data_IF_099177829415
#
_entry.id   IF_099177829415
#
_cell.length_a   1.000
_cell.length_b   1.000
_cell.length_c   1.000
_cell.angle_alpha   90.00
_cell.angle_beta   90.00
_cell.angle_gamma   90.00
#
_symmetry.space_group_name_H-M   'P 1'
#
loop_
_entity.id
_entity.type
_entity.pdbx_description
1 polymer ?
#
# COMPACT_ATOMS: atom_id res chain seq x y z
N UNK A 1 -5.77 -3.01 -2.83
CA UNK A 1 -6.94 -3.11 -2.48
C UNK A 1 -8.17 -1.72 -2.03
N UNK A 2 -8.13 -0.76 -2.53
CA UNK A 2 -9.10 0.59 -2.87
C UNK A 2 -9.57 0.20 -3.74
N UNK A 3 -9.56 0.04 -4.88
CA UNK A 3 -10.04 -0.32 -6.42
C UNK A 3 -10.76 -1.33 -6.31
N UNK A 4 -10.51 -2.51 -5.92
CA UNK A 4 -11.22 -3.71 -5.26
C UNK A 4 -12.09 -3.70 -4.66
N UNK A 5 -12.18 -2.70 -3.66
CA UNK A 5 -13.36 -2.37 -2.49
C UNK A 5 -14.45 -1.75 -3.09
N UNK A 6 -13.78 -0.44 -3.86
CA UNK A 6 -14.60 0.35 -4.70
C UNK A 6 -15.58 -0.55 -5.83
N UNK A 7 -15.07 -1.45 -6.46
CA UNK A 7 -15.28 -2.61 -7.51
C UNK A 7 -16.59 -3.65 -6.84
N UNK A 8 -16.33 -3.97 -5.98
CA UNK A 8 -16.58 -4.42 -4.93
C UNK A 8 -17.82 -4.04 -4.44
N UNK A 9 -18.11 -2.58 -3.91
CA UNK A 9 -19.12 -2.01 -3.53
C UNK A 9 -20.14 -1.78 -4.58
N UNK A 10 -19.60 -1.43 -5.77
CA UNK A 10 -20.45 -1.02 -7.15
C UNK A 10 -20.91 -2.15 -7.87
N UNK A 11 -20.55 -3.77 -7.05
CA UNK A 11 -21.14 -4.67 -7.40
C UNK A 11 -22.20 -4.96 -6.53
N UNK A 12 -22.36 -4.69 -5.59
CA UNK A 12 -23.33 -5.18 -4.56
C UNK A 12 -23.89 -3.62 -4.89
N UNK A 13 -23.83 -2.72 -4.88
CA UNK A 13 -25.11 -1.74 -5.42
C UNK A 13 -26.10 -1.68 -6.68
N UNK A 14 -25.21 -2.51 -7.40
CA UNK A 14 -25.86 -2.70 -9.04
C UNK A 14 -26.72 -4.47 -8.38
N UNK A 15 -26.07 -5.38 -7.55
CA UNK A 15 -26.95 -6.11 -7.13
C UNK A 15 -27.92 -5.94 -6.39
N UNK A 16 -29.20 -5.98 -6.81
CA UNK A 16 -30.53 -5.31 -6.36
C UNK A 16 -31.08 -6.55 -5.10
N UNK A 17 -30.53 -7.25 -5.26
CA UNK A 17 -31.03 -8.24 -4.32
C UNK A 17 -29.41 -9.55 -4.28
N UNK A 18 -29.17 -9.93 -2.94
CA UNK A 18 -28.55 -10.74 -2.40
C UNK A 18 -29.42 -12.26 -2.66
N UNK A 19 -28.38 -12.95 -3.61
CA UNK A 19 -28.85 -14.42 -4.09
C UNK A 19 -28.95 -15.24 -3.37
N UNK A 20 -29.93 -15.78 -2.18
CA UNK A 20 -29.44 -16.83 -1.03
C UNK A 20 -29.18 -18.15 -1.94
N UNK A 21 -27.96 -18.30 -2.07
CA UNK A 21 -27.36 -19.40 -2.07
C UNK A 21 -28.53 -20.83 -1.46
N UNK A 22 -28.62 -21.58 -2.62
CA UNK A 22 -29.79 -22.71 -2.68
C UNK A 22 -28.29 -24.08 -2.08
N UNK A 23 -28.42 -24.22 -1.03
CA UNK A 23 -27.68 -25.63 -0.77
C UNK A 23 -27.86 -26.44 -0.78
N UNK A 24 -28.81 -26.77 -1.60
CA UNK A 24 -29.62 -28.33 -2.11
C UNK A 24 -28.65 -28.89 -3.06
N UNK A 25 -27.93 -27.68 -4.17
CA UNK A 25 -27.33 -28.30 -5.49
C UNK A 25 -25.96 -27.71 -5.41
N UNK A 26 -25.13 -27.10 -5.06
CA UNK A 26 -23.74 -26.88 -4.32
C UNK A 26 -23.79 -25.35 -4.14
N UNK A 27 -23.13 -25.15 -3.49
CA UNK A 27 -22.95 -23.75 -2.41
C UNK A 27 -22.05 -22.39 -3.36
N UNK A 28 -21.39 -23.25 -4.79
CA UNK A 28 -20.76 -21.96 -6.02
C UNK A 28 -22.11 -21.69 -6.60
N UNK A 29 -23.28 -22.28 -6.83
CA UNK A 29 -24.41 -21.85 -7.84
C UNK A 29 -24.62 -20.55 -7.52
N UNK A 30 -24.45 -19.76 -6.51
CA UNK A 30 -24.93 -18.75 -6.00
C UNK A 30 -24.12 -17.65 -6.15
N UNK A 31 -24.45 -16.92 -7.62
CA UNK A 31 -23.64 -15.45 -7.93
C UNK A 31 -24.62 -15.10 -9.16
N UNK A 32 -24.73 -13.63 -9.43
CA UNK A 32 -25.19 -12.88 -10.15
C UNK A 32 -24.32 -12.46 -11.48
N UNK A 33 -24.33 -12.49 -12.70
CA UNK A 33 -24.04 -11.72 -14.10
C UNK A 33 -24.46 -10.02 -13.70
N UNK A 34 -23.00 -9.53 -13.52
CA UNK A 34 -24.29 -8.14 -13.16
C UNK A 34 -24.20 -7.67 -15.14
N UNK A 35 -24.71 -6.62 -14.98
CA UNK A 35 -25.44 -5.67 -16.27
C UNK A 35 -23.57 -5.31 -16.78
N UNK A 36 -22.50 -5.51 -16.21
CA UNK A 36 -20.89 -5.48 -17.11
C UNK A 36 -20.54 -6.65 -17.29
N UNK A 37 -21.80 -7.75 -17.65
CA UNK A 37 -20.75 -8.32 -18.03
C UNK A 37 -19.56 -9.87 -17.07
N UNK A 38 -19.75 -9.13 -15.42
CA UNK A 38 -18.58 -9.76 -14.68
C UNK A 38 -19.75 -10.38 -14.08
N UNK A 39 -19.54 -11.57 -13.57
CA UNK A 39 -19.90 -12.80 -12.45
C UNK A 39 -19.35 -12.17 -11.10
N UNK A 40 -20.92 -11.91 -10.28
CA UNK A 40 -20.23 -11.85 -8.91
C UNK A 40 -20.73 -12.26 -7.85
N UNK A 41 -20.34 -12.92 -6.34
CA UNK A 41 -20.64 -13.91 -5.54
C UNK A 41 -20.14 -13.34 -4.68
N UNK A 42 -20.70 -13.27 -3.38
CA UNK A 42 -20.29 -13.18 -1.90
C UNK A 42 -20.75 -14.15 -1.45
N UNK A 43 -19.73 -15.19 -0.53
CA UNK A 43 -20.06 -16.04 0.14
C UNK A 43 -19.21 -15.72 1.62
N UNK A 44 -19.89 -15.40 2.75
CA UNK A 44 -19.65 -15.09 4.15
C UNK A 44 -19.10 -16.57 4.56
N UNK A 45 -18.14 -16.62 6.13
CA UNK A 45 -18.40 -17.61 6.78
C UNK A 45 -19.55 -17.82 7.83
N UNK A 46 -20.65 -17.03 7.39
CA UNK A 46 -22.33 -18.04 7.56
C UNK A 46 -22.52 -18.77 6.76
N UNK A 47 -22.48 -18.46 5.08
CA UNK A 47 -22.97 -19.19 4.46
C UNK A 47 -22.15 -20.70 3.91
N UNK A 48 -20.70 -20.20 4.39
CA UNK A 48 -19.95 -21.72 4.58
C UNK A 48 -20.26 -22.33 5.27
N UNK A 49 -20.38 -21.70 6.57
CA UNK A 49 -21.45 -22.85 7.79
C UNK A 49 -22.55 -23.51 7.28
N UNK A 50 -23.67 -22.53 6.66
CA UNK A 50 -24.67 -23.31 5.79
C UNK A 50 -24.72 -24.06 5.05
N UNK A 51 -23.52 -24.10 4.61
CA UNK A 51 -23.16 -25.31 2.97
C UNK A 51 -22.11 -26.16 3.60
N UNK A 52 -21.84 -26.43 5.10
CA UNK A 52 -21.61 -27.56 6.02
C UNK A 52 -20.27 -27.42 5.86
N UNK A 53 -19.77 -26.33 5.92
CA UNK A 53 -18.03 -26.22 6.56
C UNK A 53 -18.15 -26.71 7.77
N UNK A 54 -16.86 -27.32 8.56
CA UNK A 54 -17.21 -27.29 10.00
C UNK A 54 -15.58 -26.80 10.66
N UNK A 55 -15.14 -26.35 9.59
CA UNK A 55 -13.58 -26.07 10.19
C UNK A 55 -13.75 -24.46 11.34
N UNK A 56 -14.53 -23.73 10.95
CA UNK A 56 -14.24 -22.57 11.81
C UNK A 56 -15.59 -22.60 13.04
N UNK A 57 -14.95 -21.64 14.53
CA UNK A 57 -16.24 -21.81 15.47
C UNK A 57 -16.24 -20.14 15.21
N UNK A 58 -17.29 -19.48 14.69
CA UNK A 58 -17.60 -18.17 14.66
C UNK A 58 -18.03 -17.53 16.11
N UNK A 59 -17.90 -18.05 16.94
CA UNK A 59 -17.75 -17.35 18.41
C UNK A 59 -16.54 -17.29 18.75
N UNK A 60 -15.55 -17.92 18.52
CA UNK A 60 -13.98 -18.13 18.87
C UNK A 60 -13.62 -17.02 17.69
N UNK A 61 -14.12 -17.05 16.57
CA UNK A 61 -13.22 -15.88 15.21
C UNK A 61 -13.78 -14.31 15.35
N UNK A 62 -14.85 -14.42 16.55
CA UNK A 62 -15.61 -13.00 17.07
C UNK A 62 -14.69 -12.42 17.98
N UNK A 63 -14.58 -13.22 19.13
CA UNK A 63 -13.64 -13.19 20.50
C UNK A 63 -12.01 -12.76 20.00
N UNK A 64 -11.37 -13.19 18.90
CA UNK A 64 -10.23 -13.03 18.55
C UNK A 64 -9.74 -12.01 17.95
N UNK A 65 -10.82 -11.65 17.09
CA UNK A 65 -10.84 -10.36 15.81
C UNK A 65 -11.58 -9.07 16.73
N UNK A 66 -11.38 -7.82 15.86
CA UNK A 66 -12.08 -6.65 16.20
C UNK A 66 -13.26 -7.10 15.54
N UNK A 67 -14.85 -6.18 16.02
CA UNK A 67 -16.08 -6.04 15.18
C UNK A 67 -15.92 -5.99 13.42
N UNK A 68 -14.70 -4.60 13.54
CA UNK A 68 -14.56 -4.52 11.50
C UNK A 68 -13.40 -5.40 10.92
N UNK A 69 -12.60 -5.87 11.33
CA UNK A 69 -11.80 -7.36 11.38
C UNK A 69 -12.38 -8.48 10.95
N UNK A 70 -13.67 -8.97 11.77
CA UNK A 70 -14.42 -9.71 11.66
C UNK A 70 -15.51 -9.80 10.74
N UNK A 71 -15.99 -8.35 10.34
CA UNK A 71 -16.71 -7.90 9.20
C UNK A 71 -16.31 -8.14 8.23
N UNK A 72 -14.39 -7.56 7.69
CA UNK A 72 -13.64 -7.52 6.91
C UNK A 72 -13.57 -8.72 6.20
N UNK A 73 -12.88 -9.64 7.04
CA UNK A 73 -12.22 -10.76 6.44
C UNK A 73 -13.27 -11.76 6.59
N UNK A 74 -14.73 -12.25 7.44
CA UNK A 74 -15.56 -12.94 7.48
C UNK A 74 -16.87 -13.02 6.67
N UNK A 75 -17.10 -11.58 6.97
CA UNK A 75 -18.20 -11.05 6.55
C UNK A 75 -18.18 -10.25 5.08
N UNK A 76 -17.38 -10.66 4.14
CA UNK A 76 -16.87 -9.94 3.04
C UNK A 76 -17.79 -8.40 3.19
N UNK A 77 -17.30 -7.74 3.91
CA UNK A 77 -17.52 -6.44 4.18
C UNK A 77 -16.76 -5.63 4.33
N UNK A 78 -16.66 -4.62 3.36
CA UNK A 78 -15.41 -3.39 3.44
C UNK A 78 -15.83 -2.70 4.50
N UNK A 79 -14.94 -2.56 5.19
CA UNK A 79 -15.28 -1.43 6.24
C UNK A 79 -15.02 -0.31 5.82
N UNK A 80 -15.67 0.98 6.30
CA UNK A 80 -16.52 2.04 5.70
C UNK A 80 -14.57 3.00 5.40
N UNK A 81 -14.30 3.64 4.43
CA UNK A 81 -13.37 3.70 4.17
C UNK A 81 -13.08 5.20 5.93
N UNK A 82 -13.74 5.76 5.94
CA UNK A 82 -13.75 6.41 7.64
C UNK A 82 -13.13 6.18 8.51
N UNK A 83 -12.76 4.83 9.03
CA UNK A 83 -11.93 4.19 10.27
C UNK A 83 -11.07 4.08 9.14
N UNK A 84 -10.67 3.57 7.92
CA UNK A 84 -9.10 3.86 7.45
C UNK A 84 -8.08 5.02 7.93
N UNK A 85 -7.05 4.27 8.35
CA UNK A 85 -5.74 5.31 8.80
C UNK A 85 -5.55 6.49 7.45
N UNK A 86 -5.57 6.06 6.27
CA UNK A 86 -5.81 6.85 5.15
C UNK A 86 -6.66 7.07 4.41
N UNK A 87 -7.72 7.83 4.88
CA UNK A 87 -9.04 7.93 3.47
C UNK A 87 -8.64 8.17 2.40
N UNK A 88 -9.97 7.34 1.55
CA UNK A 88 -9.32 7.39 0.16
C UNK A 88 -9.48 8.77 0.11
N UNK A 89 -10.61 9.60 0.40
CA UNK A 89 -10.85 11.10 -0.41
C UNK A 89 -9.53 12.01 0.11
N UNK A 90 -8.77 11.60 1.25
CA UNK A 90 -7.48 12.57 1.65
C UNK A 90 -6.77 12.08 0.62
N UNK A 91 -5.87 10.70 0.48
CA UNK A 91 -5.02 10.29 -0.47
C UNK A 91 -5.78 10.95 -2.11
N UNK A 92 -6.87 10.91 -2.58
CA UNK A 92 -7.33 11.27 -3.71
C UNK A 92 -6.73 13.00 -4.07
N UNK A 93 -6.93 14.03 -2.75
CA UNK A 93 -6.60 14.90 -3.05
C UNK A 93 -5.16 15.29 -3.19
N UNK A 94 -4.02 14.20 -2.78
CA UNK A 94 -2.63 14.59 -2.99
C UNK A 94 -2.40 13.64 -4.37
N UNK A 95 -3.35 13.19 -5.16
CA UNK A 95 -2.80 12.58 -6.95
C UNK A 95 -2.69 13.72 -7.68
N UNK A 96 -2.35 13.85 -8.34
CA UNK A 96 -2.22 15.09 -9.94
C UNK A 96 -1.57 14.28 -10.96
N UNK A 97 -1.82 14.79 -11.89
CA UNK A 97 -0.81 14.11 -13.16
C UNK A 97 0.31 14.74 -13.04
N UNK A 98 1.55 14.25 -13.02
CA UNK A 98 2.72 14.63 -12.91
C UNK A 98 3.19 15.44 -14.00
N UNK A 99 2.97 14.88 -15.36
CA UNK A 99 2.83 15.50 -16.37
C UNK A 99 2.60 16.65 -16.81
N UNK A 100 1.22 16.95 -16.52
CA UNK A 100 0.62 18.22 -16.25
C UNK A 100 0.69 18.96 -15.23
N UNK A 101 1.39 19.04 -14.62
CA UNK A 101 1.01 20.02 -13.07
C UNK A 101 2.66 20.49 -12.86
N UNK A 102 3.50 19.28 -13.41
CA UNK A 102 5.19 19.13 -12.53
C UNK A 102 5.69 19.84 -14.09
N UNK A 103 5.84 21.04 -14.42
CA UNK A 103 7.03 21.92 -15.31
C UNK A 103 8.29 21.46 -15.08
N UNK A 104 8.44 21.69 -14.19
CA UNK A 104 9.96 21.23 -13.05
C UNK A 104 10.41 20.23 -13.21
N UNK A 105 9.62 18.81 -13.90
CA UNK A 105 9.86 17.36 -13.64
C UNK A 105 10.18 16.64 -15.04
N UNK A 106 11.03 16.11 -15.25
CA UNK A 106 11.17 16.11 -16.57
C UNK A 106 11.45 14.16 -16.44
N UNK A 107 10.20 13.21 -16.14
CA UNK A 107 10.75 11.43 -15.81
C UNK A 107 11.83 10.89 -16.83
N UNK A 108 11.97 11.41 -18.21
CA UNK A 108 12.16 10.59 -18.57
C UNK A 108 13.81 11.30 -19.01
N UNK A 109 14.08 12.15 -18.61
CA UNK A 109 15.36 12.71 -18.35
C UNK A 109 16.69 12.15 -17.61
N UNK A 110 18.01 12.14 -18.13
CA UNK A 110 18.78 11.89 -17.22
C UNK A 110 18.93 12.29 -16.11
N UNK A 111 18.88 13.60 -15.48
CA UNK A 111 18.57 14.44 -14.29
C UNK A 111 17.15 14.94 -14.07
N UNK A 112 16.29 14.24 -13.79
CA UNK A 112 14.84 14.52 -14.07
C UNK A 112 14.00 16.10 -13.59
N UNK A 113 15.11 15.90 -12.39
CA UNK A 113 14.77 16.87 -10.99
C UNK A 113 16.15 18.11 -10.82
N UNK A 114 16.83 18.05 -12.00
CA UNK A 114 17.82 19.27 -11.49
C UNK A 114 18.83 19.34 -10.55
N UNK A 115 19.17 20.34 -10.00
CA UNK A 115 19.88 19.90 -8.81
C UNK A 115 18.89 19.85 -7.08
N UNK A 116 18.01 19.95 -7.43
CA UNK A 116 16.97 19.96 -6.24
C UNK A 116 17.26 18.70 -5.20
N UNK A 117 17.16 19.00 -3.96
CA UNK A 117 17.28 18.06 -3.20
C UNK A 117 15.88 17.13 -3.24
N UNK A 118 16.19 15.51 -3.12
CA UNK A 118 15.38 14.46 -3.12
C UNK A 118 15.72 13.25 -1.81
N UNK A 119 14.99 12.87 -1.37
CA UNK A 119 15.09 12.04 0.01
C UNK A 119 14.57 10.53 -0.55
N UNK A 120 15.16 9.55 -0.24
CA UNK A 120 15.53 8.02 -0.61
C UNK A 120 14.68 7.33 0.63
N UNK A 121 13.53 6.47 0.53
CA UNK A 121 12.84 6.11 1.74
C UNK A 121 12.98 4.76 1.05
N UNK A 122 13.39 3.56 1.54
CA UNK A 122 13.55 2.11 1.09
C UNK A 122 13.10 1.26 2.22
N UNK A 123 12.18 0.11 1.68
CA UNK A 123 12.05 -0.93 2.95
C UNK A 123 12.46 -2.32 2.32
N UNK A 124 13.70 -2.84 2.41
CA UNK A 124 14.10 -4.04 1.60
C UNK A 124 13.75 -5.37 1.94
N UNK A 125 13.43 -5.96 1.01
CA UNK A 125 13.13 -7.25 1.14
C UNK A 125 13.87 -8.68 0.85
N UNK A 126 13.65 -9.92 1.35
CA UNK A 126 14.26 -11.25 0.43
C UNK A 126 13.10 -12.37 0.25
N UNK A 127 13.19 -13.05 -0.81
CA UNK A 127 12.42 -14.00 -0.41
C UNK A 127 10.86 -13.83 -0.46
N UNK A 128 10.15 -13.55 -1.47
CA UNK A 128 8.53 -13.79 -1.54
C UNK A 128 8.24 -12.53 -1.56
N UNK A 129 8.28 -12.00 -0.83
CA UNK A 129 7.70 -10.19 -0.69
C UNK A 129 8.71 -9.15 -1.33
N UNK A 130 8.14 -7.67 -1.76
CA UNK A 130 8.47 -6.79 -2.72
C UNK A 130 9.49 -6.27 -1.91
N UNK A 131 10.63 -5.90 -2.11
CA UNK A 131 11.64 -4.74 -1.87
C UNK A 131 10.46 -2.67 -2.10
N UNK A 132 10.58 -2.39 -1.60
CA UNK A 132 10.08 -0.63 -1.80
C UNK A 132 10.87 0.07 -1.30
N UNK A 133 10.53 0.87 -2.88
CA UNK A 133 11.58 2.10 -2.40
C UNK A 133 10.90 3.11 -3.17
N UNK A 134 10.57 4.46 -2.75
CA UNK A 134 10.31 5.59 -2.94
C UNK A 134 11.23 7.14 -3.10
N UNK A 135 11.24 7.77 -4.34
CA UNK A 135 11.96 8.83 -4.03
C UNK A 135 11.17 10.40 -3.90
N UNK A 136 11.46 10.91 -2.98
CA UNK A 136 10.68 11.89 -2.69
C UNK A 136 11.35 13.25 -2.74
N UNK A 137 10.93 14.50 -3.15
CA UNK A 137 10.93 15.92 -3.29
C UNK A 137 10.59 16.54 -1.80
N UNK A 138 11.51 17.18 -1.02
CA UNK A 138 10.79 17.68 0.12
C UNK A 138 10.17 18.84 -0.73
N UNK A 139 9.35 19.35 0.62
CA UNK A 139 9.05 20.62 0.23
C UNK A 139 10.16 22.03 0.17
N UNK A 140 9.92 23.03 -0.54
CA UNK A 140 11.19 24.08 -1.08
C UNK A 140 10.57 24.89 0.22
N UNK A 141 9.41 25.42 0.65
CA UNK A 141 9.68 25.96 1.94
C UNK A 141 8.43 25.19 2.89
N UNK A 142 8.60 25.90 4.18
CA UNK A 142 7.58 25.35 4.93
C UNK A 142 6.18 25.49 5.11
N UNK A 143 5.53 23.76 4.99
CA UNK A 143 4.27 23.86 5.39
C UNK A 143 4.13 23.87 3.67
N UNK A 144 5.01 23.65 2.68
CA UNK A 144 4.79 22.94 1.04
C UNK A 144 4.54 21.65 0.88
N UNK A 145 4.06 21.32 -0.16
CA UNK A 145 4.09 19.80 -0.49
C UNK A 145 4.78 18.83 -1.12
N UNK A 146 4.97 17.47 -0.17
CA UNK A 146 5.81 16.53 -0.64
C UNK A 146 5.52 16.16 -2.10
N UNK A 147 6.70 15.78 -2.92
CA UNK A 147 6.41 15.12 -4.10
C UNK A 147 6.85 13.89 -4.25
N UNK A 148 5.95 12.55 -4.68
CA UNK A 148 6.58 11.71 -5.20
C UNK A 148 7.21 11.20 -6.26
N UNK A 149 8.27 11.60 -6.73
CA UNK A 149 8.84 11.75 -8.03
C UNK A 149 8.64 9.71 -8.69
N UNK A 150 9.72 9.24 -7.80
CA UNK A 150 9.58 7.97 -8.49
C UNK A 150 8.85 6.93 -7.32
N UNK A 151 8.49 5.41 -7.34
CA UNK A 151 7.72 4.57 -6.83
C UNK A 151 8.58 3.43 -7.29
N UNK A 152 9.61 2.36 -6.75
CA UNK A 152 9.88 0.92 -7.44
C UNK A 152 9.52 0.08 -6.53
N UNK A 153 9.32 -1.18 -6.69
CA UNK A 153 9.14 -2.28 -6.70
C UNK A 153 9.81 -3.86 -6.93
N UNK A 154 10.99 -3.83 -6.18
CA UNK A 154 11.72 -5.27 -6.60
C UNK A 154 11.36 -6.61 -5.83
N UNK A 155 10.80 -7.64 -6.72
CA UNK A 155 10.74 -9.38 -6.14
C UNK A 155 11.35 -9.97 -6.42
N UNK A 156 11.98 -10.09 -5.51
CA UNK A 156 13.03 -11.67 -6.23
C UNK A 156 14.54 -10.73 -6.28
N UNK A 157 14.98 -9.56 -5.81
CA UNK A 157 16.31 -9.05 -6.17
C UNK A 157 16.96 -9.76 -5.09
N UNK A 158 18.46 -9.70 -5.01
CA UNK A 158 18.91 -10.31 -4.15
C UNK A 158 20.11 -8.45 -3.55
N UNK A 159 20.42 -8.17 -2.42
CA UNK A 159 20.60 -7.30 -1.64
C UNK A 159 21.64 -6.60 -2.60
N UNK A 160 22.79 -7.18 -3.25
CA UNK A 160 23.52 -6.40 -3.68
C UNK A 160 23.05 -5.35 -5.01
N UNK A 161 21.90 -6.66 -6.15
CA UNK A 161 21.11 -5.85 -6.79
C UNK A 161 20.48 -4.17 -6.01
N UNK A 162 19.68 -4.94 -4.86
CA UNK A 162 19.06 -3.98 -4.58
C UNK A 162 19.39 -2.68 -4.27
N UNK A 163 20.69 -2.74 -3.40
CA UNK A 163 21.90 -1.61 -3.38
C UNK A 163 22.39 -0.71 -4.57
N UNK A 164 22.79 -1.70 -5.41
CA UNK A 164 23.00 -1.36 -7.29
C UNK A 164 21.87 -0.71 -7.86
N UNK A 165 20.58 -0.70 -7.83
CA UNK A 165 19.81 0.21 -7.98
C UNK A 165 19.40 1.46 -6.85
N UNK A 166 19.31 1.34 -5.82
CA UNK A 166 19.31 2.48 -4.74
C UNK A 166 20.63 3.39 -5.54
N UNK A 167 22.35 3.04 -5.78
CA UNK A 167 23.00 3.74 -5.81
C UNK A 167 22.54 4.33 -7.84
N UNK A 168 22.18 3.93 -8.62
CA UNK A 168 21.74 4.11 -9.75
C UNK A 168 20.73 5.63 -9.41
N UNK A 169 19.77 5.02 -8.39
CA UNK A 169 18.97 6.36 -7.89
C UNK A 169 20.06 8.03 -7.46
N UNK A 170 21.18 7.21 -6.73
CA UNK A 170 21.74 8.77 -6.22
C UNK A 170 22.79 9.14 -7.55
N UNK A 171 22.90 8.83 -8.95
CA UNK A 171 23.82 9.26 -9.97
C UNK A 171 22.26 10.29 -10.79
N UNK A 172 21.95 9.52 -10.88
CA UNK A 172 19.88 10.44 -11.27
C UNK A 172 19.61 11.49 -10.93
N UNK A 173 20.04 11.48 -9.18
CA UNK A 173 19.11 12.93 -8.59
C UNK A 173 20.21 12.99 -7.61
N UNK A 174 20.09 14.78 -7.06
CA UNK A 174 20.87 14.77 -6.21
C UNK A 174 20.03 14.38 -4.96
N UNK A 175 20.22 13.26 -4.33
CA UNK A 175 20.04 12.48 -3.10
C UNK A 175 20.58 13.43 -2.14
N UNK A 176 20.16 14.03 -0.86
CA UNK A 176 20.01 14.81 -0.12
C UNK A 176 20.16 13.52 1.36
N UNK A 177 19.05 12.77 1.84
CA UNK A 177 18.94 11.73 2.42
C UNK A 177 18.22 10.29 1.79
N UNK A 178 19.00 9.18 2.63
CA UNK A 178 18.28 7.91 2.21
C UNK A 178 18.16 7.71 3.52
N UNK A 179 16.89 7.19 4.18
CA UNK A 179 16.35 6.27 5.12
C UNK A 179 16.10 4.78 4.41
N UNK A 180 16.77 3.66 5.49
CA UNK A 180 16.46 2.34 5.00
C UNK A 180 15.85 1.45 6.06
N UNK A 181 14.71 0.98 6.14
CA UNK A 181 15.02 -0.04 7.24
C UNK A 181 15.74 -0.85 6.88
N UNK A 182 16.17 -0.96 8.29
CA UNK A 182 17.12 -1.66 8.76
C UNK A 182 17.05 -2.92 10.34
N UNK A 183 15.63 -3.23 10.13
CA UNK A 183 14.81 -4.30 11.34
C UNK A 183 15.05 -5.51 10.50
N UNK A 184 15.58 -6.37 10.86
CA UNK A 184 15.93 -7.73 10.67
C UNK A 184 16.68 -8.00 9.60
N UNK A 185 16.54 -8.68 8.75
CA UNK A 185 17.76 -8.72 7.44
C UNK A 185 17.84 -7.06 6.42
N UNK A 186 17.31 -5.97 6.69
CA UNK A 186 17.62 -4.96 6.49
C UNK A 186 19.13 -3.86 6.65
N UNK A 187 19.79 -4.88 7.53
CA UNK A 187 20.73 -4.49 8.35
C UNK A 187 22.08 -5.03 6.78
N UNK A 188 21.77 -5.84 6.10
CA UNK A 188 23.02 -6.31 5.27
C UNK A 188 23.02 -4.81 3.82
N UNK A 189 21.35 -4.51 3.08
CA UNK A 189 21.47 -3.87 2.24
C UNK A 189 21.82 -2.33 2.99
N UNK A 190 21.61 -2.19 3.74
CA UNK A 190 21.78 -0.78 4.62
C UNK A 190 23.74 -0.64 4.44
N UNK A 191 24.67 -1.68 5.02
CA UNK A 191 25.42 -1.88 4.88
C UNK A 191 26.20 -1.50 3.76
N UNK A 192 25.79 -2.19 2.24
CA UNK A 192 26.37 -1.98 1.34
C UNK A 192 25.79 -0.51 0.48
N UNK A 193 24.39 -0.19 1.18
CA UNK A 193 24.14 1.55 0.82
C UNK A 193 25.61 2.47 1.04
N UNK A 194 25.56 2.18 2.51
CA UNK A 194 26.67 3.21 3.09
C UNK A 194 28.12 3.03 2.63
N UNK A 195 28.51 1.59 1.74
CA UNK A 195 29.58 1.82 1.10
C UNK A 195 29.71 2.85 0.11
N UNK A 196 29.03 3.44 -0.46
CA UNK A 196 28.88 4.68 -1.74
C UNK A 196 27.86 5.78 -0.96
N UNK A 197 27.01 5.82 -0.15
CA UNK A 197 26.32 6.88 0.69
C UNK A 197 26.87 6.74 1.99
N UNK A 198 27.42 7.06 2.76
CA UNK A 198 28.07 6.98 3.92
C UNK A 198 26.83 7.67 5.00
N UNK A 199 26.22 8.85 4.77
CA UNK A 199 25.00 9.54 5.21
C UNK A 199 24.30 8.56 5.66
N UNK A 200 23.79 7.72 4.44
CA UNK A 200 23.06 6.72 4.75
C UNK A 200 22.27 6.46 6.54
N UNK A 201 20.79 6.56 6.51
CA UNK A 201 20.43 6.69 7.79
C UNK A 201 19.82 5.16 8.19
N UNK A 202 19.88 4.46 9.24
CA UNK A 202 18.99 3.46 9.45
C UNK A 202 17.85 3.68 10.71
N UNK A 203 16.91 2.95 9.67
CA UNK A 203 15.49 3.05 10.76
C UNK A 203 15.03 1.97 11.15
N UNK A 204 14.76 1.48 12.52
CA UNK A 204 14.43 0.70 12.99
C UNK A 204 13.07 0.77 13.32
N UNK A 205 12.24 0.13 13.24
CA UNK A 205 10.65 -0.32 12.77
C UNK A 205 10.45 -0.47 14.43
N UNK A 206 10.55 -0.09 15.27
CA UNK A 206 9.47 -0.20 16.93
C UNK A 206 8.27 0.31 16.37
N UNK A 207 7.56 -0.23 17.87
CA UNK A 207 6.12 -0.11 17.55
C UNK A 207 5.24 1.20 17.77
N UNK A 208 6.57 2.07 18.56
CA UNK A 208 6.11 4.02 18.52
C UNK A 208 6.42 4.44 17.59
N UNK A 209 7.96 3.71 16.53
CA UNK A 209 8.21 4.38 15.49
C UNK A 209 7.66 4.46 14.37
N UNK A 210 6.79 2.99 14.08
CA UNK A 210 6.19 2.81 13.09
C UNK A 210 4.77 3.84 13.65
N UNK A 211 3.76 3.59 14.70
CA UNK A 211 2.29 4.63 15.11
C UNK A 211 2.82 6.44 14.73
N UNK A 212 4.42 6.69 15.40
CA UNK A 212 5.23 8.10 14.84
C UNK A 212 5.40 8.36 13.95
N UNK A 213 5.61 7.38 12.74
CA UNK A 213 5.53 7.25 11.24
C UNK A 213 3.90 7.76 10.45
N UNK A 214 3.29 6.74 10.88
CA UNK A 214 1.79 6.58 10.79
C UNK A 214 1.44 8.06 10.98
N UNK A 215 1.33 8.42 11.82
CA UNK A 215 0.34 9.81 12.30
C UNK A 215 1.42 10.95 11.80
N UNK A 216 2.62 11.14 11.27
CA UNK A 216 3.23 12.01 10.18
C UNK A 216 2.60 11.86 9.37
N UNK A 217 3.16 10.49 8.19
CA UNK A 217 2.24 10.42 7.33
C UNK A 217 1.00 11.05 7.10
N UNK A 218 0.12 10.86 8.13
CA UNK A 218 -1.57 11.02 8.07
C UNK A 218 -1.67 12.31 8.13
N UNK A 219 -0.83 13.14 9.26
CA UNK A 219 -0.91 14.96 8.70
C UNK A 219 -0.19 15.34 8.09
N UNK A 220 0.38 15.04 6.77
CA UNK A 220 1.39 15.67 5.58
C UNK A 220 0.07 15.40 4.57
N UNK A 221 -0.56 14.06 4.21
CA UNK A 221 -1.83 13.57 3.79
C UNK A 221 -2.83 14.49 3.70
N UNK A 222 -3.55 14.91 5.04
CA UNK A 222 -4.53 15.49 5.35
C UNK A 222 -4.30 17.31 4.81
N UNK A 223 -2.64 17.55 5.16
CA UNK A 223 -3.01 19.06 4.48
C UNK A 223 -2.71 19.21 2.47
N UNK A 224 -2.70 17.96 2.39
CA UNK A 224 -2.58 17.98 0.74
C UNK A 224 -1.57 17.76 0.42
N UNK A 225 -0.62 16.89 0.79
CA UNK A 225 0.78 16.19 0.34
C UNK A 225 2.11 17.07 0.93
#
# INVERSE_FOLDING_TARGET
PFWSGELFNRGRASAAERVEIDVSHNALAGGLLCADGQWRQIVTIEDALKGGCTLFDIEQLKRENSADDFKNLFMCEFVDDKASVFPFEELQRCMVDTLEEWEDYAPFAANPFGSRPVWIGYDPSHRGDSAGCVVLAPPVVAGGKFRILERHQWKGMDFATQAESIRKLTEKYNVEYIGIDATGLGVGVFQLVRSFYPAARDIRYTPEMKTAMVLKAKDVIRRGG
#
